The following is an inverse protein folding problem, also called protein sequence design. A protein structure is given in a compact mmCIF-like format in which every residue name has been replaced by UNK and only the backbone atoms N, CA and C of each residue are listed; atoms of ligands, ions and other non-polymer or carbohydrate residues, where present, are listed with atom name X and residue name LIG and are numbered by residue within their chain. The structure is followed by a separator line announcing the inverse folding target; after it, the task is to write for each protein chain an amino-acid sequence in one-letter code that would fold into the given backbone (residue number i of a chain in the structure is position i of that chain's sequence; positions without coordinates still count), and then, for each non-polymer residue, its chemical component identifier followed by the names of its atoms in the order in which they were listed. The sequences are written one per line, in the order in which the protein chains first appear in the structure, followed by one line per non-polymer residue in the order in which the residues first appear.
data_IF_229973212480
#
_entry.id   IF_229973212480
#
_cell.length_a   1.000
_cell.length_b   1.000
_cell.length_c   1.000
_cell.angle_alpha   90.00
_cell.angle_beta   90.00
_cell.angle_gamma   90.00
#
_symmetry.space_group_name_H-M   'P 1'
#
loop_
_entity.id
_entity.type
_entity.pdbx_description
1 polymer ?
#
# COMPACT_ATOMS: atom_id res chain seq x y z
N UNK A 1 11.66 2.44 2.62
CA UNK A 1 11.26 2.70 1.24
C UNK A 1 10.16 1.77 1.17
N UNK A 2 8.83 2.56 1.79
CA UNK A 2 8.17 1.43 1.67
C UNK A 2 7.16 1.74 -0.05
N UNK A 3 7.03 0.29 -0.80
CA UNK A 3 6.20 0.91 -1.61
C UNK A 3 4.90 0.41 -1.52
N UNK A 4 3.51 0.83 -1.69
CA UNK A 4 2.45 0.50 -1.27
C UNK A 4 1.39 -0.01 -2.60
N UNK A 5 0.90 -0.97 -3.19
CA UNK A 5 0.46 -1.26 -4.15
C UNK A 5 -1.45 -0.94 -3.98
N UNK A 6 -1.77 -0.68 -3.40
CA UNK A 6 -2.96 -0.04 -2.69
C UNK A 6 -3.18 1.59 -2.26
N UNK A 7 -3.80 2.33 -3.20
CA UNK A 7 -3.86 3.45 -2.64
C UNK A 7 -4.88 4.10 -1.60
N UNK A 8 -5.97 2.93 -0.92
CA UNK A 8 -6.87 2.94 0.20
C UNK A 8 -5.86 2.39 1.48
N UNK A 9 -4.72 1.09 0.96
CA UNK A 9 -3.89 1.32 2.11
C UNK A 9 -2.53 1.74 2.30
N UNK A 10 -2.40 2.70 1.48
CA UNK A 10 -1.49 4.30 1.97
C UNK A 10 -1.78 4.68 2.88
N UNK A 11 -3.16 5.30 3.00
CA UNK A 11 -3.90 5.97 3.72
C UNK A 11 -3.59 5.20 5.29
N UNK A 12 -3.50 3.78 5.61
CA UNK A 12 -3.55 3.27 7.12
C UNK A 12 -1.61 3.25 7.35
N UNK A 13 -0.88 3.40 6.12
CA UNK A 13 0.41 3.38 6.66
C UNK A 13 0.27 4.76 7.15
N UNK A 14 -0.11 5.80 6.35
CA UNK A 14 0.09 7.08 7.15
C UNK A 14 -0.31 7.39 8.58
N UNK A 15 -1.74 7.10 8.75
CA UNK A 15 -1.92 6.88 10.22
C UNK A 15 -1.33 5.91 11.29
N UNK A 16 -0.30 5.18 10.69
CA UNK A 16 0.56 4.22 11.44
C UNK A 16 1.80 5.31 11.82
N UNK A 17 1.98 6.20 10.83
CA UNK A 17 3.33 6.85 10.91
C UNK A 17 4.62 6.15 10.44
N UNK A 18 4.29 5.42 9.16
CA UNK A 18 4.85 4.46 8.65
C UNK A 18 5.29 5.63 6.92
N UNK A 19 6.40 6.37 6.59
CA UNK A 19 6.75 6.68 5.36
C UNK A 19 6.37 6.29 4.19
N UNK A 20 5.45 6.17 3.33
CA UNK A 20 5.47 5.82 2.09
C UNK A 20 6.39 6.23 1.40
N UNK A 21 7.26 6.08 0.13
CA UNK A 21 7.70 5.95 -1.25
C UNK A 21 7.03 6.27 -2.26
N UNK A 22 6.22 5.42 -2.05
CA UNK A 22 5.52 5.22 -3.40
C UNK A 22 4.28 4.44 -3.51
N UNK A 23 2.91 4.99 -4.44
CA UNK A 23 2.15 4.14 -3.94
C UNK A 23 1.66 4.03 -5.51
N UNK A 24 0.16 3.09 -5.94
CA UNK A 24 -0.52 3.21 -7.57
C UNK A 24 -1.70 4.74 -6.97
N UNK A 25 -2.31 5.32 -8.11
CA UNK A 25 -3.34 5.87 -8.25
C UNK A 25 -4.63 4.98 -7.34
N UNK A 26 -5.52 5.75 -7.78
CA UNK A 26 -6.59 5.15 -7.05
C UNK A 26 -7.89 4.16 -8.13
N UNK A 27 -7.87 4.77 -9.37
CA UNK A 27 -8.05 4.27 -10.83
C UNK A 27 -6.81 3.62 -11.71
N UNK A 28 -7.04 2.59 -11.78
CA UNK A 28 -6.39 2.12 -13.21
C UNK A 28 -6.02 3.15 -14.17
N UNK A 29 -4.98 3.15 -14.89
CA UNK A 29 -4.73 4.06 -16.10
C UNK A 29 -4.95 5.53 -15.23
N UNK A 30 -4.85 5.83 -14.07
CA UNK A 30 -5.32 7.24 -13.95
C UNK A 30 -3.93 7.84 -13.53
N UNK A 31 -3.95 9.16 -13.28
CA UNK A 31 -2.49 10.24 -13.48
C UNK A 31 -2.84 10.21 -11.58
N UNK A 32 -3.11 9.69 -10.89
CA UNK A 32 -2.64 10.20 -9.33
C UNK A 32 -3.49 11.35 -8.78
N UNK A 33 -4.22 11.22 -7.96
CA UNK A 33 -4.74 12.58 -7.06
C UNK A 33 -4.45 11.57 -5.54
N UNK A 34 -3.33 12.47 -4.36
CA UNK A 34 -3.81 12.05 -3.75
C UNK A 34 -5.15 12.26 -2.97
N UNK A 35 -4.96 11.40 -1.73
CA UNK A 35 -6.76 11.19 -0.88
C UNK A 35 -6.80 13.14 -0.32
N UNK A 36 -7.86 13.43 0.06
CA UNK A 36 -7.44 14.44 1.33
C UNK A 36 -7.18 13.99 2.50
N UNK A 37 -7.55 13.17 2.74
CA UNK A 37 -7.53 12.58 4.54
C UNK A 37 -5.79 12.07 3.97
N UNK A 38 -5.01 12.20 3.53
CA UNK A 38 -3.61 11.96 4.07
C UNK A 38 -2.70 12.39 2.49
N UNK A 39 -3.29 13.02 1.66
CA UNK A 39 -2.38 13.96 1.25
C UNK A 39 -1.00 15.18 1.57
N UNK A 40 -1.61 15.68 3.41
CA UNK A 40 -0.36 16.28 3.71
C UNK A 40 1.02 15.56 3.80
N UNK A 41 0.45 14.30 4.49
CA UNK A 41 1.36 13.30 4.90
C UNK A 41 2.23 12.93 3.64
N UNK A 42 1.42 12.77 2.24
CA UNK A 42 1.89 12.23 1.63
C UNK A 42 2.92 13.02 0.39
N UNK A 43 2.77 14.67 0.78
CA UNK A 43 3.51 15.70 0.54
C UNK A 43 4.80 15.61 1.22
N UNK A 44 4.31 15.98 2.18
CA UNK A 44 5.50 15.90 3.46
C UNK A 44 6.70 14.54 3.51
N UNK A 45 6.25 13.22 2.96
CA UNK A 45 7.24 12.20 2.30
C UNK A 45 7.70 12.15 0.76
N UNK A 46 7.40 13.19 0.37
CA UNK A 46 7.73 13.19 -1.06
C UNK A 46 7.03 11.93 -1.83
N UNK A 47 5.86 11.64 -1.60
CA UNK A 47 5.38 10.36 -2.07
C UNK A 47 5.25 10.63 -3.48
N UNK A 48 5.49 9.31 -3.93
CA UNK A 48 5.19 9.10 -5.91
C UNK A 48 4.13 8.65 -6.09
N UNK A 49 3.36 8.60 -7.19
CA UNK A 49 2.56 7.45 -8.03
C UNK A 49 3.53 6.92 -9.18
N UNK A 50 3.29 5.45 -8.78
CA UNK A 50 3.53 4.19 -9.50
C UNK A 50 2.89 4.42 -10.97
N UNK A 51 3.05 4.11 -11.79
CA UNK A 51 2.48 3.60 -13.35
C UNK A 51 1.74 2.60 -12.61
N UNK A 52 0.36 2.67 -12.74
CA UNK A 52 -0.46 1.14 -12.77
C UNK A 52 -1.69 1.08 -13.87
N UNK A 53 -1.83 0.08 -14.79
CA UNK A 53 -2.90 -0.03 -15.42
C UNK A 53 -3.57 -1.46 -15.20
N UNK A 54 -5.12 -1.70 -15.89
CA UNK A 54 -5.70 -2.53 -16.02
C UNK A 54 -4.63 -4.21 -15.95
N UNK A 55 -3.52 -4.19 -17.14
CA UNK A 55 -2.64 -5.09 -17.21
C UNK A 55 -1.66 -5.57 -16.11
N UNK A 56 -1.77 -4.46 -15.12
CA UNK A 56 -0.72 -4.93 -14.04
C UNK A 56 -0.18 -3.92 -13.18
N UNK A 57 0.80 -4.32 -12.63
CA UNK A 57 2.06 -2.99 -11.82
C UNK A 57 3.20 -3.03 -12.76
N UNK A 58 3.57 -1.95 -12.89
CA UNK A 58 5.11 -1.31 -13.65
C UNK A 58 6.14 -1.97 -12.82
N UNK A 59 6.82 -3.53 -12.81
CA UNK A 59 7.54 -3.87 -11.87
C UNK A 59 8.86 -3.27 -12.08
N UNK A 60 9.07 -2.86 -13.33
CA UNK A 60 11.03 -2.49 -13.40
C UNK A 60 10.39 -0.62 -12.98
N UNK A 61 9.31 -0.36 -12.74
CA UNK A 61 9.12 1.03 -11.82
C UNK A 61 9.29 0.57 -10.40
N UNK A 62 8.92 -0.35 -9.92
CA UNK A 62 8.88 -0.61 -8.83
C UNK A 62 10.48 -0.98 -7.61
N UNK A 63 10.80 -1.68 -9.33
CA UNK A 63 12.33 -2.23 -8.93
C UNK A 63 13.05 -1.32 -8.73
N UNK A 64 13.49 -0.58 -9.71
CA UNK A 64 14.01 0.77 -9.83
C UNK A 64 13.95 2.25 -8.67
N UNK A 65 12.79 2.00 -7.54
CA UNK A 65 12.47 2.66 -6.26
C UNK A 65 13.66 1.54 -5.13
N UNK A 66 13.87 0.24 -5.44
CA UNK A 66 14.51 -0.45 -4.87
C UNK A 66 14.18 -0.81 -2.99
N UNK A 67 12.82 -1.17 -3.43
CA UNK A 67 12.05 -0.50 -1.65
C UNK A 67 12.61 -1.95 -0.71
N UNK A 68 12.31 -1.19 0.61
CA UNK A 68 12.67 -1.96 1.63
C UNK A 68 11.34 -2.84 2.02
N UNK A 69 10.49 -2.46 1.70
CA UNK A 69 9.35 -3.05 2.04
C UNK A 69 7.68 -3.32 0.72
N UNK A 70 7.45 -3.93 0.31
CA UNK A 70 6.44 -3.87 -0.37
C UNK A 70 4.78 -4.06 0.26
N UNK A 71 4.16 -3.40 0.27
CA UNK A 71 2.68 -3.88 0.78
C UNK A 71 1.48 -3.76 -0.85
N UNK A 72 1.37 -5.12 -0.58
CA UNK A 72 0.22 -5.15 -1.69
C UNK A 72 -1.16 -5.80 -1.11
N UNK A 73 -2.12 -5.93 -1.98
CA UNK A 73 -3.45 -6.47 -1.22
C UNK A 73 -4.70 -5.40 -1.19
N UNK A 74 -5.13 -5.86 -0.21
CA UNK A 74 -6.44 -4.78 -0.07
C UNK A 74 -7.85 -5.80 -0.59
N UNK A 75 -8.94 -4.58 -0.89
CA UNK A 75 -9.95 -5.39 -1.14
C UNK A 75 -9.44 -5.04 -3.18
N UNK A 76 -10.24 -5.43 -3.77
CA UNK A 76 -10.78 -5.39 -5.22
C UNK A 76 -9.33 -5.52 -6.51
N UNK A 77 -8.96 -4.84 -6.84
CA UNK A 77 -8.36 -5.05 -8.24
C UNK A 77 -6.80 -4.97 -8.01
N UNK A 78 -6.67 -4.15 -7.20
CA UNK A 78 -4.79 -4.38 -7.01
C UNK A 78 -4.84 -5.54 -6.19
N UNK A 79 -5.80 -6.37 -5.19
CA UNK A 79 -5.18 -7.48 -4.59
C UNK A 79 -5.08 -8.79 -5.64
N UNK A 80 -6.16 -8.37 -6.13
CA UNK A 80 -5.95 -9.64 -7.86
C UNK A 80 -5.03 -9.65 -8.61
N UNK A 81 -4.07 -8.56 -8.65
CA UNK A 81 -3.32 -8.69 -9.24
C UNK A 81 -1.83 -8.81 -8.80
N UNK A 82 -1.72 -8.19 -7.59
CA UNK A 82 -0.30 -8.26 -6.42
C UNK A 82 -0.97 -9.65 -6.55
N UNK A 83 -1.51 -10.54 -6.09
CA UNK A 83 -1.59 -12.43 -5.85
C UNK A 83 -0.93 -12.68 -7.05
N UNK A 84 -0.96 -12.33 -7.94
CA UNK A 84 -0.74 -12.86 -9.27
C UNK A 84 0.87 -12.66 -9.82
N UNK A 85 1.51 -11.96 -9.67
CA UNK A 85 3.02 -11.06 -9.46
C UNK A 85 3.63 -11.09 -8.24
N UNK A 86 2.91 -11.97 -6.94
CA UNK A 86 3.69 -12.34 -5.99
C UNK A 86 5.03 -12.50 -5.46
N UNK A 87 5.42 -13.61 -6.38
CA UNK A 87 6.66 -13.88 -6.10
C UNK A 87 8.30 -12.93 -7.07
N UNK A 88 7.36 -12.17 -8.10
CA UNK A 88 8.15 -11.56 -8.57
C UNK A 88 7.94 -9.68 -7.99
N UNK A 89 7.39 -9.71 -6.88
CA UNK A 89 7.26 -8.46 -5.94
C UNK A 89 8.39 -9.04 -5.14
N UNK A 90 8.15 -10.71 -4.29
CA UNK A 90 9.00 -10.95 -2.95
C UNK A 90 10.34 -10.99 -3.65
N UNK A 91 10.64 -11.18 -5.29
CA UNK A 91 11.99 -11.31 -5.46
C UNK A 91 12.86 -9.57 -6.12
N UNK A 92 12.16 -8.67 -5.77
CA UNK A 92 12.43 -7.14 -5.66
C UNK A 92 12.66 -7.07 -3.89
N UNK A 93 11.83 -6.98 -3.44
CA UNK A 93 11.69 -7.09 -1.90
C UNK A 93 10.85 -7.74 -0.88
N UNK A 94 10.95 -7.95 0.27
CA UNK A 94 10.12 -8.71 1.76
C UNK A 94 8.70 -7.95 1.25
N UNK A 95 7.76 -8.62 0.38
CA UNK A 95 5.95 -8.51 0.22
C UNK A 95 5.72 -8.71 1.47
N UNK A 96 4.48 -7.88 1.68
CA UNK A 96 3.12 -8.29 2.35
C UNK A 96 1.86 -8.38 1.60
N UNK A 97 0.92 -9.22 1.74
CA UNK A 97 -0.39 -9.68 0.87
C UNK A 97 -1.57 -9.32 1.94
N UNK A 98 -2.07 -8.28 1.83
CA UNK A 98 -3.50 -7.79 2.93
C UNK A 98 -4.06 -8.79 2.16
N UNK A 99 -4.68 -9.57 2.81
CA UNK A 99 -5.24 -10.76 2.28
C UNK A 99 -7.12 -10.45 2.37
N UNK A 100 -7.48 -11.08 1.30
CA UNK A 100 -9.29 -10.93 1.32
C UNK A 100 -10.10 -11.35 2.37
N UNK A 101 -9.44 -12.33 3.26
CA UNK A 101 -9.93 -12.75 4.49
C UNK A 101 -10.27 -11.66 5.51
N UNK A 102 -9.76 -10.44 5.56
CA UNK A 102 -9.89 -9.51 6.07
C UNK A 102 -10.20 -8.79 6.03
N UNK A 103 -11.99 -9.05 5.81
CA UNK A 103 -12.64 -8.30 4.29
C UNK A 103 -13.34 -7.00 4.87
N UNK A 104 -12.87 -6.33 6.25
CA UNK A 104 -13.72 -4.90 5.98
C UNK A 104 -12.05 -4.00 6.56
N UNK A 105 -11.96 -2.83 6.26
CA UNK A 105 -11.27 -1.83 6.73
C UNK A 105 -10.51 -2.14 8.01
N UNK A 106 -11.47 -2.17 8.90
CA UNK A 106 -10.79 -2.76 10.43
C UNK A 106 -9.93 -3.82 10.30
N UNK A 107 -10.72 -4.88 9.94
CA UNK A 107 -9.45 -5.85 9.50
C UNK A 107 -8.15 -5.68 8.60
N UNK A 108 -8.33 -4.98 8.18
CA UNK A 108 -7.05 -4.22 7.11
C UNK A 108 -5.90 -3.80 7.89
N UNK A 109 -7.06 -2.53 8.88
CA UNK A 109 -5.69 -1.93 9.20
C UNK A 109 -5.17 -2.47 10.65
N UNK A 110 -6.11 -3.31 11.52
CA UNK A 110 -5.34 -4.02 12.57
C UNK A 110 -4.63 -5.08 12.39
N UNK A 111 -4.45 -5.83 11.19
CA UNK A 111 -3.49 -6.28 10.39
C UNK A 111 -2.55 -5.62 10.01
N UNK A 112 -2.15 -4.75 9.41
CA UNK A 112 -0.91 -3.96 9.34
C UNK A 112 -0.81 -2.94 10.60
N UNK A 113 -1.54 -2.68 11.45
CA UNK A 113 -0.98 -2.32 12.71
C UNK A 113 -0.44 -3.08 13.70
N UNK A 114 -0.41 -4.31 13.87
CA UNK A 114 -0.63 -5.85 15.08
C UNK A 114 0.70 -6.78 14.06
N UNK A 115 0.32 -7.13 13.10
CA UNK A 115 1.09 -8.06 12.54
C UNK A 115 2.17 -7.66 11.86
N UNK A 116 2.53 -6.41 11.10
CA UNK A 116 3.24 -6.23 10.51
C UNK A 116 3.90 -4.96 10.72
N UNK A 117 3.56 -3.94 11.43
CA UNK A 117 4.35 -2.78 11.84
C UNK A 117 4.28 -2.43 13.41
N UNK A 118 3.96 -3.62 14.48
CA UNK A 118 3.90 -3.64 15.60
C UNK A 118 3.46 -2.68 16.52
N UNK A 119 2.41 -1.89 15.94
CA UNK A 119 1.84 -0.27 16.50
C UNK A 119 0.24 -0.31 16.95
N UNK A 120 0.18 -1.62 17.67
CA UNK A 120 -1.40 -1.81 17.70
C UNK A 120 -2.51 -0.98 18.70
N UNK A 121 -1.68 0.45 19.33
CA UNK A 121 -1.88 1.28 19.98
C UNK A 121 -2.89 2.31 18.84
N UNK A 122 -2.08 2.37 17.86
CA UNK A 122 -2.82 2.96 16.76
C UNK A 122 -3.84 3.18 16.49
N UNK A 123 -4.18 1.73 16.13
CA UNK A 123 -5.73 0.95 15.69
C UNK A 123 -6.62 1.29 16.85
N UNK A 124 -6.33 1.07 18.21
CA UNK A 124 -6.94 1.49 19.09
C UNK A 124 -7.23 2.68 19.28
N UNK A 125 -6.50 3.93 19.01
CA UNK A 125 -7.14 5.11 18.72
C UNK A 125 -8.38 5.18 17.62
N UNK A 126 -8.48 4.94 16.64
CA UNK A 126 -9.36 4.62 15.57
C UNK A 126 -10.50 4.12 15.59
N UNK A 127 -10.47 3.21 16.63
CA UNK A 127 -11.95 2.44 16.95
C UNK A 127 -12.68 2.96 17.87
N UNK A 128 -11.94 3.97 19.03
CA UNK A 128 -12.45 4.40 20.09
C UNK A 128 -13.51 5.59 20.11
#
# INVERSE_FOLDING_TARGET
RVVVLNHALAGYLYDLDVPVHATIPEDADGKGEFSPYWEKEAEEDGTKFLPWSVDGFDLEAILALDPDLIVGGGIGFPLFQAEKVYDELSGIAPTVLVGKKLGDWRGQFSFLADDVFGKPAVYKQHVA
#
